data_IF_049344185182
#
_entry.id   IF_049344185182
#
_cell.length_a   1.000
_cell.length_b   1.000
_cell.length_c   1.000
_cell.angle_alpha   90.00
_cell.angle_beta   90.00
_cell.angle_gamma   90.00
#
_symmetry.space_group_name_H-M   'P 1'
#
loop_
_entity.id
_entity.type
_entity.pdbx_description
1 polymer ?
#
# COMPACT_ATOMS: atom_id res chain seq x y z
N UNK A 1 -9.27 -19.36 -4.59
CA UNK A 1 -8.63 -18.65 -3.92
C UNK A 1 -7.54 -17.76 -4.93
N UNK A 2 -7.28 -16.38 -5.37
CA UNK A 2 -6.78 -16.09 -5.95
C UNK A 2 -4.90 -15.93 -5.54
N UNK A 3 -4.43 -16.63 -5.65
CA UNK A 3 -2.66 -16.68 -4.64
C UNK A 3 -1.47 -16.38 -5.42
N UNK A 4 -1.60 -16.06 -6.87
CA UNK A 4 -0.68 -16.00 -7.98
C UNK A 4 -0.20 -14.74 -8.04
N UNK A 5 1.00 -14.30 -8.15
CA UNK A 5 1.61 -13.03 -8.74
C UNK A 5 1.49 -12.20 -9.64
N UNK A 6 1.42 -10.88 -9.80
CA UNK A 6 1.23 -10.19 -10.61
C UNK A 6 2.62 -9.63 -11.46
N UNK A 7 2.93 -9.95 -12.68
CA UNK A 7 4.28 -9.65 -13.24
C UNK A 7 3.96 -8.89 -14.29
N UNK A 8 4.34 -8.14 -14.81
CA UNK A 8 3.97 -8.11 -16.57
C UNK A 8 2.66 -7.78 -16.54
N UNK A 9 1.56 -7.77 -15.98
CA UNK A 9 0.13 -7.87 -15.92
C UNK A 9 -0.10 -9.76 -15.74
N UNK A 10 0.72 -10.48 -16.29
CA UNK A 10 0.64 -11.98 -15.98
C UNK A 10 0.49 -12.45 -14.72
N UNK A 11 -0.57 -13.20 -14.57
CA UNK A 11 -0.93 -13.73 -13.28
C UNK A 11 -0.16 -15.04 -13.14
N UNK A 12 1.09 -15.25 -12.03
CA UNK A 12 2.08 -16.21 -12.44
C UNK A 12 1.91 -16.59 -11.48
N UNK A 13 1.89 -18.61 -10.56
CA UNK A 13 2.67 -19.09 -9.23
C UNK A 13 4.34 -18.45 -8.53
N UNK A 14 4.42 -18.52 -7.30
CA UNK A 14 4.98 -18.15 -6.67
C UNK A 14 5.78 -19.28 -6.75
N UNK A 15 7.61 -19.09 -7.01
CA UNK A 15 8.54 -20.44 -7.37
C UNK A 15 9.07 -20.44 -6.23
N UNK A 16 8.93 -20.25 -4.85
CA UNK A 16 9.66 -20.43 -3.71
C UNK A 16 8.91 -20.94 -2.66
N UNK A 17 9.48 -21.25 -1.40
CA UNK A 17 8.56 -22.32 -0.28
C UNK A 17 7.39 -21.82 -0.11
N UNK A 18 6.29 -22.84 -0.19
CA UNK A 18 5.09 -22.52 0.40
C UNK A 18 4.68 -21.55 2.08
N UNK A 19 3.65 -20.89 2.05
CA UNK A 19 3.41 -20.61 3.96
C UNK A 19 2.15 -20.32 3.77
N UNK A 20 1.68 -20.76 4.91
CA UNK A 20 -0.07 -20.77 5.38
C UNK A 20 -0.49 -19.16 6.01
N UNK A 21 -1.38 -18.75 5.05
CA UNK A 21 -2.66 -18.10 5.52
C UNK A 21 -3.50 -18.40 6.61
N UNK A 22 -3.83 -17.60 7.49
CA UNK A 22 -4.13 -17.94 8.74
C UNK A 22 -5.42 -17.23 9.04
N UNK A 23 -6.50 -17.84 9.08
CA UNK A 23 -7.56 -17.19 9.62
C UNK A 23 -7.31 -16.44 11.10
N UNK A 24 -7.15 -15.52 11.35
CA UNK A 24 -6.53 -15.17 12.80
C UNK A 24 -8.67 -15.23 13.72
N UNK A 25 -9.39 -15.50 13.35
CA UNK A 25 -10.24 -16.20 14.18
C UNK A 25 -10.62 -17.36 14.93
N UNK A 26 -10.10 -18.30 14.14
CA UNK A 26 -9.74 -20.07 14.56
C UNK A 26 -8.76 -20.45 14.84
N UNK A 27 -7.76 -19.99 14.22
CA UNK A 27 -6.06 -20.12 13.98
C UNK A 27 -6.09 -21.26 12.59
N UNK A 28 -7.15 -21.32 11.67
CA UNK A 28 -7.41 -22.27 10.48
C UNK A 28 -5.90 -22.01 9.37
N UNK A 29 -5.55 -22.64 8.47
CA UNK A 29 -5.09 -22.68 7.69
C UNK A 29 -6.37 -21.98 6.62
N UNK A 30 -6.18 -20.86 6.01
CA UNK A 30 -7.26 -20.68 4.61
C UNK A 30 -6.44 -21.28 3.25
N UNK A 31 -5.64 -20.63 2.99
CA UNK A 31 -4.61 -21.41 2.49
C UNK A 31 -3.32 -21.26 2.49
N UNK A 32 -2.65 -21.94 1.52
CA UNK A 32 -1.12 -21.91 1.50
C UNK A 32 -0.45 -21.29 -0.10
N UNK A 33 0.45 -20.27 0.17
CA UNK A 33 0.86 -19.83 -0.87
C UNK A 33 1.92 -19.92 -1.39
N UNK A 34 2.76 -19.84 -2.13
CA UNK A 34 4.13 -19.97 -2.63
C UNK A 34 4.43 -18.74 -3.02
N UNK A 35 5.88 -18.51 -2.17
CA UNK A 35 6.52 -16.95 -2.24
C UNK A 35 6.81 -16.63 -3.48
N UNK A 36 7.29 -15.33 -4.00
CA UNK A 36 8.02 -15.40 -5.04
C UNK A 36 9.36 -15.51 -4.42
N UNK A 37 9.97 -16.11 -5.72
CA UNK A 37 11.31 -15.96 -5.89
C UNK A 37 12.49 -14.53 -6.40
N UNK A 38 13.67 -14.58 -5.99
CA UNK A 38 14.32 -13.96 -5.51
C UNK A 38 14.51 -13.23 -7.72
N UNK A 39 14.26 -14.40 -8.31
CA UNK A 39 14.23 -14.12 -9.89
C UNK A 39 12.72 -13.33 -9.68
N UNK A 40 11.81 -13.97 -9.62
CA UNK A 40 10.51 -13.14 -9.88
C UNK A 40 10.30 -11.38 -9.22
N UNK A 41 11.12 -11.50 -8.33
CA UNK A 41 11.15 -9.78 -7.50
C UNK A 41 11.97 -9.31 -8.56
N UNK A 42 13.37 -9.69 -9.06
CA UNK A 42 13.93 -8.80 -10.59
C UNK A 42 13.15 -8.59 -11.30
N UNK A 43 12.48 -9.77 -11.98
CA UNK A 43 11.93 -9.88 -12.93
C UNK A 43 10.23 -8.37 -13.15
N UNK A 44 9.89 -8.65 -11.77
CA UNK A 44 8.97 -7.59 -11.42
C UNK A 44 9.48 -5.83 -11.58
N UNK A 45 10.35 -5.99 -10.90
CA UNK A 45 11.55 -4.54 -11.03
C UNK A 45 11.75 -4.03 -12.27
N UNK A 46 12.19 -5.10 -13.15
CA UNK A 46 12.53 -4.67 -14.46
C UNK A 46 11.75 -4.22 -15.59
N UNK A 47 10.55 -5.31 -15.23
CA UNK A 47 9.16 -5.16 -15.88
C UNK A 47 8.70 -3.46 -15.97
N UNK A 48 8.42 -3.14 -13.84
CA UNK A 48 8.40 -2.11 -13.91
C UNK A 48 9.27 -1.07 -14.07
N UNK A 49 10.11 -1.05 -14.47
CA UNK A 49 11.70 0.01 -15.22
C UNK A 49 11.02 0.11 -16.74
N UNK A 50 11.07 -1.01 -17.54
CA UNK A 50 10.43 -1.08 -18.92
C UNK A 50 9.31 -0.27 -19.19
N UNK A 51 8.21 -0.91 -18.28
CA UNK A 51 6.96 0.18 -18.21
C UNK A 51 7.15 1.95 -18.15
N UNK A 52 8.29 1.90 -17.00
CA UNK A 52 8.15 3.65 -16.48
C UNK A 52 8.56 4.73 -18.17
N UNK A 53 9.35 4.26 -18.91
CA UNK A 53 9.67 4.82 -19.93
C UNK A 53 8.70 5.28 -20.97
N UNK A 54 7.13 4.64 -21.11
CA UNK A 54 6.01 5.02 -21.84
C UNK A 54 5.00 5.40 -20.37
N UNK A 55 5.03 4.85 -19.43
CA UNK A 55 3.94 5.35 -18.44
C UNK A 55 4.61 7.19 -17.53
N UNK A 56 5.61 7.23 -18.19
CA UNK A 56 6.08 8.32 -17.13
C UNK A 56 5.58 9.66 -17.81
N UNK A 57 5.61 9.39 -19.35
CA UNK A 57 4.62 10.72 -20.64
C UNK A 57 3.73 10.62 -20.68
N UNK A 58 2.42 9.50 -19.92
CA UNK A 58 1.41 9.55 -20.06
C UNK A 58 0.72 10.87 -19.26
N UNK A 59 0.04 11.45 -20.32
CA UNK A 59 -0.86 12.51 -19.63
C UNK A 59 -1.62 12.49 -18.19
N UNK A 60 -1.81 13.21 -17.20
CA UNK A 60 -2.55 13.50 -16.19
C UNK A 60 -4.25 13.09 -16.58
N UNK A 61 -4.76 13.06 -18.01
CA UNK A 61 -6.26 12.85 -17.86
C UNK A 61 -5.90 11.04 -18.40
N UNK A 62 -4.97 10.29 -18.94
CA UNK A 62 -4.78 8.91 -19.12
C UNK A 62 -4.73 8.10 -17.48
N UNK A 63 -4.04 8.67 -16.83
CA UNK A 63 -3.94 8.28 -15.54
C UNK A 63 -5.44 8.48 -14.55
N UNK A 64 -5.68 9.61 -14.89
CA UNK A 64 -7.05 9.57 -13.78
C UNK A 64 -7.91 8.66 -14.30
N UNK A 65 -8.08 8.55 -15.81
CA UNK A 65 -9.14 7.56 -16.75
C UNK A 65 -9.48 5.77 -16.10
N UNK A 66 -7.85 5.67 -15.95
CA UNK A 66 -7.48 4.26 -15.74
C UNK A 66 -7.21 4.51 -13.86
N UNK A 67 -7.57 5.24 -13.40
CA UNK A 67 -7.69 5.04 -11.69
C UNK A 67 -9.30 5.40 -11.52
N UNK A 68 -10.09 5.79 -12.04
CA UNK A 68 -11.30 5.63 -12.03
C UNK A 68 -12.01 4.22 -12.35
N UNK A 69 -11.03 3.58 -13.53
CA UNK A 69 -11.49 2.70 -13.51
C UNK A 69 -11.56 1.62 -12.19
N UNK A 70 -10.13 1.62 -12.03
CA UNK A 70 -10.21 0.91 -10.58
C UNK A 70 -10.78 0.89 -9.48
N UNK A 71 -11.27 2.16 -9.48
CA UNK A 71 -11.81 2.38 -8.38
C UNK A 71 -13.86 1.78 -8.69
N UNK A 72 -14.58 2.42 -10.09
CA UNK A 72 -15.39 1.25 -9.86
C UNK A 72 -15.30 -0.54 -10.10
N UNK A 73 -14.28 -0.79 -10.72
CA UNK A 73 -13.82 -2.43 -10.34
C UNK A 73 -13.82 -2.72 -8.77
N UNK A 74 -13.51 -1.94 -8.20
CA UNK A 74 -13.21 -2.55 -6.87
C UNK A 74 -14.88 -2.10 -6.41
N UNK A 75 -15.31 -1.20 -6.54
CA UNK A 75 -16.88 -1.31 -6.10
C UNK A 75 -17.81 -2.31 -6.98
N UNK A 76 -17.51 -2.80 -7.63
CA UNK A 76 -18.16 -4.16 -8.44
C UNK A 76 -17.89 -5.15 -7.91
N UNK A 77 -16.77 -5.21 -7.29
CA UNK A 77 -16.05 -6.74 -6.74
C UNK A 77 -16.29 -6.28 -5.10
N UNK A 78 -16.88 -5.43 -4.13
CA UNK A 78 -16.71 -4.98 -2.88
C UNK A 78 -17.22 -6.27 -1.99
N UNK A 79 -18.15 -7.40 -2.59
CA UNK A 79 -19.10 -7.78 -1.57
C UNK A 79 -17.80 -9.23 -1.46
N UNK A 80 -17.08 -9.27 -2.50
CA UNK A 80 -15.80 -10.60 -2.48
C UNK A 80 -14.65 -10.50 -1.83
N UNK A 81 -14.02 -9.30 -2.31
CA UNK A 81 -13.17 -8.74 -1.43
C UNK A 81 -13.21 -7.91 0.32
N UNK A 82 -14.40 -8.25 0.45
CA UNK A 82 -14.94 -7.77 1.89
C UNK A 82 -14.87 -8.80 2.31
N UNK A 83 -15.07 -9.63 1.80
CA UNK A 83 -15.18 -11.44 2.59
C UNK A 83 -13.86 -11.52 2.88
N UNK A 84 -13.32 -11.50 1.64
CA UNK A 84 -11.65 -11.65 1.76
C UNK A 84 -10.67 -11.64 2.98
N UNK A 85 -10.95 -9.36 3.13
CA UNK A 85 -10.57 -8.85 4.22
C UNK A 85 -10.75 -9.37 5.50
N UNK A 86 -12.43 -9.32 6.14
CA UNK A 86 -12.88 -10.03 6.91
C UNK A 86 -12.17 -11.65 7.30
N UNK A 87 -11.92 -12.32 6.18
CA UNK A 87 -11.36 -13.70 6.40
C UNK A 87 -9.96 -13.83 7.30
N UNK A 88 -9.34 -12.81 6.49
CA UNK A 88 -7.84 -12.73 6.32
C UNK A 88 -7.36 -11.99 7.61
N UNK A 89 -7.98 -11.21 7.77
CA UNK A 89 -7.69 -9.73 8.80
C UNK A 89 -9.03 -10.20 10.51
N UNK A 90 -9.57 -10.70 10.39
CA UNK A 90 -10.38 -10.72 11.24
C UNK A 90 -11.34 -9.62 11.88
N UNK A 91 -11.79 -8.42 10.88
CA UNK A 91 -12.38 -7.67 10.86
C UNK A 91 -14.03 -7.84 10.75
N UNK A 92 -14.62 -7.54 11.22
CA UNK A 92 -16.14 -8.00 10.67
C UNK A 92 -16.64 -7.36 9.58
N UNK A 93 -16.87 -8.41 9.01
CA UNK A 93 -17.32 -7.98 7.27
C UNK A 93 -18.38 -6.90 6.89
N UNK A 94 -18.97 -5.86 7.86
CA UNK A 94 -20.20 -5.39 7.95
C UNK A 94 -19.28 -4.10 7.71
N UNK A 95 -18.22 -3.79 8.26
CA UNK A 95 -17.59 -2.68 8.87
C UNK A 95 -16.44 -2.65 7.28
N UNK A 96 -15.93 -3.88 6.97
CA UNK A 96 -15.14 -3.86 5.92
C UNK A 96 -15.80 -3.32 4.38
N UNK A 97 -17.24 -4.26 4.32
CA UNK A 97 -17.78 -3.56 3.11
C UNK A 97 -18.64 -2.37 3.12
N UNK A 98 -18.92 -2.10 4.67
CA UNK A 98 -19.76 -0.38 4.85
C UNK A 98 -18.76 0.70 5.05
N UNK A 99 -17.58 0.36 5.28
CA UNK A 99 -16.83 1.29 5.76
C UNK A 99 -15.58 1.34 4.84
N UNK A 100 -14.52 0.70 4.72
CA UNK A 100 -13.29 0.34 4.41
C UNK A 100 -13.67 0.47 2.89
N UNK A 101 -13.60 -0.60 2.10
CA UNK A 101 -14.64 -0.71 0.72
C UNK A 101 -14.65 1.09 0.08
N UNK A 102 -15.39 1.41 0.51
CA UNK A 102 -16.10 2.91 -0.03
C UNK A 102 -14.84 3.65 0.62
N UNK A 103 -14.52 3.77 1.30
CA UNK A 103 -13.13 4.40 1.95
C UNK A 103 -11.39 4.31 0.90
N UNK A 104 -11.96 2.81 0.50
CA UNK A 104 -10.37 2.53 -0.51
C UNK A 104 -10.96 2.98 -2.15
N UNK A 105 -11.97 2.57 -2.77
CA UNK A 105 -12.07 3.20 -4.37
C UNK A 105 -12.09 4.52 -3.78
N UNK A 106 -12.74 5.17 -2.75
CA UNK A 106 -12.43 7.22 -2.85
C UNK A 106 -11.19 7.23 -2.85
N UNK A 107 -10.28 6.78 -2.24
CA UNK A 107 -8.70 7.26 -2.72
C UNK A 107 -8.28 6.95 -4.02
N UNK A 108 -9.17 6.05 -4.42
CA UNK A 108 -8.58 6.10 -6.00
C UNK A 108 -8.96 7.10 -6.71
N UNK A 109 -10.33 7.79 -6.65
CA UNK A 109 -11.38 8.36 -7.21
C UNK A 109 -10.13 10.19 -6.66
N UNK A 110 -9.86 10.13 -5.70
CA UNK A 110 -9.53 11.11 -5.12
C UNK A 110 -8.65 11.69 -6.39
N UNK A 111 -7.11 10.68 -6.23
CA UNK A 111 -5.93 10.72 -6.66
C UNK A 111 -6.44 10.55 -8.09
N UNK A 112 -7.05 10.55 -9.02
CA UNK A 112 -7.70 10.52 -10.14
C UNK A 112 -8.23 11.80 -10.89
N UNK A 113 -8.97 12.78 -9.35
CA UNK A 113 -8.41 14.57 -9.57
C UNK A 113 -7.51 14.52 -9.15
N UNK A 114 -6.38 14.70 -8.34
CA UNK A 114 -5.44 15.21 -7.80
C UNK A 114 -4.07 15.12 -8.71
N UNK A 115 -3.58 13.73 -9.42
CA UNK A 115 -2.84 14.20 -10.70
C UNK A 115 -3.13 15.18 -11.77
N UNK A 116 -4.59 15.79 -11.99
CA UNK A 116 -4.71 16.51 -12.96
C UNK A 116 -4.71 17.94 -12.43
N UNK A 117 -4.02 18.27 -10.99
CA UNK A 117 -4.27 19.47 -10.11
C UNK A 117 -2.69 19.15 -9.34
N UNK A 118 -1.45 18.58 -10.04
CA UNK A 118 -0.74 18.48 -9.38
C UNK A 118 0.36 19.71 -9.47
N UNK A 119 0.20 20.86 -8.43
CA UNK A 119 1.06 22.48 -8.10
C UNK A 119 2.08 22.04 -8.54
N UNK A 120 2.85 23.45 -9.47
CA UNK A 120 3.96 23.53 -9.70
C UNK A 120 4.00 25.41 -9.54
N UNK A 121 5.62 25.69 -8.75
CA UNK A 121 5.71 26.59 -8.01
C UNK A 121 5.46 27.72 -9.93
N UNK A 122 4.96 28.96 -9.64
CA UNK A 122 5.05 29.81 -11.30
C UNK A 122 6.37 30.34 -11.52
N UNK A 123 6.15 30.37 -13.04
CA UNK A 123 7.65 30.70 -13.43
C UNK A 123 7.79 32.32 -13.20
N UNK A 124 9.10 32.60 -12.64
CA UNK A 124 9.26 33.55 -12.81
C UNK A 124 10.96 34.32 -13.46
N UNK A 125 11.25 35.43 -13.77
CA UNK A 125 12.50 36.04 -13.94
C UNK A 125 13.30 36.80 -12.87
N UNK A 126 13.89 35.64 -11.79
CA UNK A 126 14.79 35.62 -10.99
C UNK A 126 16.27 36.04 -11.58
N UNK A 127 16.75 35.67 -12.60
CA UNK A 127 17.88 36.00 -13.52
C UNK A 127 17.18 37.03 -14.73
N UNK A 128 18.25 38.27 -15.08
CA UNK A 128 18.08 38.86 -16.12
C UNK A 128 17.77 37.84 -17.88
N UNK A 129 16.67 37.76 -18.48
CA UNK A 129 16.89 36.96 -19.69
C UNK A 129 16.30 35.43 -19.18
N UNK A 130 16.28 35.04 -18.19
CA UNK A 130 15.78 33.68 -17.84
C UNK A 130 14.58 33.53 -17.08
N UNK A 131 13.79 33.00 -17.86
CA UNK A 131 11.96 32.33 -17.09
C UNK A 131 12.94 31.10 -16.51
N UNK A 132 12.67 31.21 -15.04
CA UNK A 132 12.56 29.75 -13.87
C UNK A 132 11.42 29.47 -14.06
N UNK A 133 10.90 28.18 -13.66
CA UNK A 133 9.24 27.50 -13.43
C UNK A 133 10.12 25.93 -12.26
N UNK A 134 9.10 26.03 -11.50
CA UNK A 134 9.36 24.32 -10.87
C UNK A 134 8.46 23.23 -11.56
N UNK A 135 8.77 22.46 -11.87
CA UNK A 135 8.26 21.35 -12.49
C UNK A 135 8.22 20.04 -11.63
N UNK A 136 7.09 19.19 -11.76
CA UNK A 136 7.20 17.88 -10.42
C UNK A 136 7.42 16.61 -11.31
N UNK A 137 8.35 16.01 -11.29
CA UNK A 137 8.23 14.98 -12.39
C UNK A 137 8.11 13.36 -11.66
N UNK A 138 7.99 12.66 -12.81
CA UNK A 138 7.78 11.45 -11.81
C UNK A 138 9.33 10.28 -11.67
N UNK A 139 9.56 10.29 -10.02
CA UNK A 139 10.67 9.65 -9.92
C UNK A 139 11.21 8.66 -10.70
N UNK A 140 10.21 7.12 -11.11
CA UNK A 140 10.68 6.33 -11.38
C UNK A 140 9.99 4.86 -10.94
N UNK A 141 10.83 3.59 -10.20
CA UNK A 141 9.90 2.45 -9.38
C UNK A 141 9.86 2.65 -8.06
N UNK A 142 8.68 2.70 -7.80
CA UNK A 142 8.01 2.88 -6.32
C UNK A 142 8.66 1.52 -6.06
N UNK A 143 9.01 1.08 -4.88
CA UNK A 143 8.82 -0.23 -3.64
C UNK A 143 7.96 -0.24 -3.00
N UNK A 144 7.00 -0.29 -2.58
CA UNK A 144 5.81 -0.17 -1.92
C UNK A 144 5.68 -1.43 -1.09
N UNK A 145 5.71 -1.37 0.62
CA UNK A 145 5.32 -2.54 1.52
C UNK A 145 4.27 -1.88 2.03
N UNK A 146 3.43 -2.84 1.87
CA UNK A 146 1.96 -2.46 2.98
C UNK A 146 2.17 -3.76 3.94
N UNK A 147 1.29 -2.97 5.29
CA UNK A 147 1.03 -3.98 6.56
C UNK A 147 -0.13 -4.79 6.44
N UNK A 148 -0.19 -5.47 7.62
CA UNK A 148 -1.17 -6.30 7.88
C UNK A 148 -2.36 -5.81 8.36
N UNK A 149 -2.61 -4.68 8.99
CA UNK A 149 -3.88 -4.26 9.85
C UNK A 149 -4.78 -3.77 8.46
N UNK A 150 -4.46 -3.14 8.04
CA UNK A 150 -5.81 -2.52 6.94
C UNK A 150 -4.43 -2.96 5.39
N UNK A 151 -4.59 -4.38 5.29
CA UNK A 151 -4.22 -4.58 3.66
C UNK A 151 -4.45 -3.99 2.70
N UNK A 152 -5.42 -4.12 1.79
CA UNK A 152 -6.53 -3.53 0.89
C UNK A 152 -6.16 -1.35 0.64
N UNK A 153 -6.47 -1.40 2.02
CA UNK A 153 -6.03 0.16 2.55
C UNK A 153 -4.79 0.65 2.10
N UNK A 154 -3.93 0.32 2.75
CA UNK A 154 -2.55 0.64 2.48
C UNK A 154 -1.66 -0.12 1.25
N UNK A 155 -2.68 -0.60 0.75
CA UNK A 155 -2.42 -1.14 -0.53
C UNK A 155 -2.64 -0.25 -1.29
N UNK A 156 -4.04 0.32 -1.46
CA UNK A 156 -4.25 1.60 -2.47
C UNK A 156 -3.57 3.05 -1.86
N UNK A 157 -3.33 3.63 -0.96
CA UNK A 157 -2.49 4.51 -0.35
C UNK A 157 -1.22 4.52 -1.30
N UNK A 158 -1.01 3.71 -1.55
CA UNK A 158 1.15 3.23 -1.98
C UNK A 158 0.60 3.36 -3.36
N UNK A 159 -0.69 2.52 -4.15
CA UNK A 159 -0.83 2.50 -5.89
C UNK A 159 -1.35 4.20 -5.99
N UNK A 160 -2.33 4.55 -5.40
CA UNK A 160 -2.95 5.50 -6.18
C UNK A 160 -1.86 6.66 -6.12
N UNK A 161 -1.32 7.05 -5.02
CA UNK A 161 -0.23 8.34 -5.44
C UNK A 161 0.96 7.99 -6.63
N UNK A 162 1.41 6.75 -6.23
CA UNK A 162 2.18 6.27 -6.95
C UNK A 162 2.32 6.18 -8.56
N UNK A 163 1.07 5.80 -9.14
CA UNK A 163 0.91 5.94 -9.87
C UNK A 163 -0.21 7.64 -10.97
N UNK A 164 -1.23 7.98 -10.09
CA UNK A 164 -1.10 9.43 -9.92
C UNK A 164 -0.13 10.16 -10.80
N UNK A 165 1.03 10.16 -9.82
CA UNK A 165 2.50 11.19 -10.32
C UNK A 165 3.18 10.55 -11.48
N UNK A 166 2.67 8.87 -12.11
CA UNK A 166 3.55 8.75 -13.16
C UNK A 166 4.54 7.44 -13.21
N UNK A 167 4.72 7.36 -12.18
CA UNK A 167 5.57 6.43 -11.41
C UNK A 167 4.87 5.17 -11.88
N UNK A 168 5.93 3.99 -11.76
CA UNK A 168 5.74 2.53 -11.92
C UNK A 168 5.99 1.97 -10.40
N UNK A 169 5.37 0.79 -10.00
CA UNK A 169 5.06 0.34 -8.83
C UNK A 169 5.34 -1.34 -9.01
N UNK A 170 6.27 -1.69 -7.63
CA UNK A 170 6.31 -3.14 -7.16
C UNK A 170 5.80 -3.01 -5.73
N UNK A 171 4.40 -3.51 -5.71
CA UNK A 171 3.76 -3.84 -4.12
C UNK A 171 4.16 -5.45 -3.90
N UNK A 172 4.50 -5.18 -2.38
CA UNK A 172 4.36 -6.24 -1.33
C UNK A 172 3.83 -5.84 -0.10
N UNK A 173 2.33 -6.54 -0.24
CA UNK A 173 1.82 -6.75 0.93
C UNK A 173 2.47 -7.93 1.96
N UNK A 174 1.53 -7.87 3.17
CA UNK A 174 2.26 -8.55 4.09
C UNK A 174 1.68 -9.67 3.93
N UNK A 175 2.90 -10.76 4.06
CA UNK A 175 2.54 -12.29 4.24
C UNK A 175 1.64 -12.95 4.95
N UNK A 176 0.87 -12.08 6.17
CA UNK A 176 0.25 -12.60 6.73
C UNK A 176 -1.28 -12.01 6.22
N UNK A 177 -1.91 -11.07 5.24
CA UNK A 177 -2.81 -10.69 5.02
C UNK A 177 -2.43 -10.51 3.14
N UNK A 178 -2.59 -11.20 2.41
CA UNK A 178 -2.01 -11.04 1.15
C UNK A 178 -3.45 -11.20 0.49
N UNK A 179 -4.44 -11.73 0.55
CA UNK A 179 -5.83 -12.34 0.17
C UNK A 179 -6.49 -10.96 -1.00
N UNK A 180 -6.77 -10.34 -0.23
CA UNK A 180 -7.57 -8.80 -1.24
C UNK A 180 -6.65 -8.22 -1.91
N UNK A 181 -5.52 -8.52 -1.78
CA UNK A 181 -4.54 -7.80 -2.81
C UNK A 181 -4.06 -8.10 -3.81
N UNK A 182 -4.08 -9.76 -4.17
CA UNK A 182 -4.41 -10.87 -4.92
C UNK A 182 -5.44 -10.76 -5.56
N UNK A 183 -6.30 -10.87 -5.03
CA UNK A 183 -7.55 -10.45 -5.55
C UNK A 183 -7.34 -9.27 -6.73
N UNK A 184 -7.13 -8.24 -6.35
CA UNK A 184 -7.33 -6.84 -6.95
C UNK A 184 -6.01 -6.99 -7.86
N UNK A 185 -5.17 -7.66 -7.96
CA UNK A 185 -3.98 -8.16 -8.63
C UNK A 185 -4.61 -7.82 -10.20
N UNK A 186 -5.71 -8.95 -10.06
CA UNK A 186 -6.23 -9.52 -11.52
C UNK A 186 -7.43 -8.42 -12.49
N UNK A 187 -7.59 -7.33 -11.26
CA UNK A 187 -8.31 -6.22 -11.64
C UNK A 187 -7.54 -4.94 -12.39
N UNK A 188 -6.11 -4.93 -11.57
CA UNK A 188 -5.00 -4.03 -12.07
C UNK A 188 -4.72 -4.74 -13.52
N UNK A 189 -4.32 -6.01 -13.84
CA UNK A 189 -4.15 -6.88 -14.75
C UNK A 189 -4.99 -6.23 -16.30
N UNK A 190 -6.54 -6.23 -15.94
CA UNK A 190 -7.51 -5.64 -16.86
C UNK A 190 -7.43 -4.46 -17.67
N UNK A 191 -6.92 -3.47 -16.17
CA UNK A 191 -6.88 -2.36 -16.36
C UNK A 191 -5.67 -1.38 -16.38
N UNK A 192 -4.81 -1.47 -16.45
CA UNK A 192 -3.50 -0.97 -16.38
C UNK A 192 -2.24 -1.50 -18.09
N UNK A 193 -1.54 -0.73 -18.18
CA UNK A 193 -0.47 -0.99 -18.98
C UNK A 193 0.08 -2.44 -18.45
N UNK A 194 0.80 -3.11 -19.40
CA UNK A 194 2.01 -3.85 -19.15
C UNK A 194 2.63 -3.32 -18.17
N UNK A 195 3.27 -4.19 -16.57
CA UNK A 195 4.42 -3.70 -15.61
C UNK A 195 4.60 -2.49 -14.85
N UNK A 196 2.77 -2.00 -15.50
CA UNK A 196 3.03 -0.33 -14.57
C UNK A 196 2.76 -0.74 -13.06
N UNK A 197 1.73 -1.53 -12.47
CA UNK A 197 1.58 -2.13 -11.54
C UNK A 197 2.30 -3.85 -11.31
N UNK A 198 3.11 -4.16 -10.42
CA UNK A 198 3.40 -5.38 -10.29
C UNK A 198 2.84 -5.89 -8.68
N UNK A 199 2.71 -7.31 -8.38
CA UNK A 199 2.65 -7.60 -6.81
C UNK A 199 3.43 -8.65 -6.65
N UNK A 200 4.13 -8.94 -6.05
CA UNK A 200 4.82 -9.87 -5.33
C UNK A 200 4.92 -10.01 -4.10
N UNK A 201 4.89 -11.08 -3.11
CA UNK A 201 4.40 -11.63 -2.00
C UNK A 201 5.45 -12.35 -1.57
N UNK A 202 5.25 -12.72 -0.01
CA UNK A 202 6.62 -13.69 0.79
C UNK A 202 7.05 -12.54 1.71
N UNK A 203 8.21 -13.70 2.84
CA UNK A 203 8.35 -12.72 3.84
C UNK A 203 9.42 -11.81 3.96
N UNK A 204 9.27 -10.66 4.46
CA UNK A 204 10.11 -9.25 4.57
C UNK A 204 11.45 -9.60 4.79
N UNK A 205 11.89 -10.86 4.83
CA UNK A 205 13.59 -11.16 5.34
C UNK A 205 13.84 -11.49 3.38
N UNK A 206 13.10 -12.28 2.73
CA UNK A 206 14.00 -12.40 1.36
C UNK A 206 12.92 -11.61 0.22
N UNK A 207 11.50 -11.77 0.23
CA UNK A 207 11.10 -10.60 -0.64
C UNK A 207 11.29 -9.23 -0.18
N UNK A 208 11.10 -9.16 1.16
CA UNK A 208 10.95 -7.67 0.76
C UNK A 208 12.18 -6.96 0.83
N UNK A 209 13.57 -7.79 1.26
CA UNK A 209 15.02 -7.30 1.80
C UNK A 209 15.29 -7.37 -0.29
N UNK A 210 14.98 -8.32 -0.68
CA UNK A 210 15.20 -8.35 -2.19
C UNK A 210 15.20 -7.07 -3.32
N UNK A 211 13.84 -6.94 -2.77
CA UNK A 211 12.73 -5.49 -3.27
C UNK A 211 14.06 -4.39 -2.95
N UNK A 212 13.51 -3.91 -1.54
CA UNK A 212 14.32 -2.83 -1.02
C UNK A 212 15.84 -1.81 -1.84
N UNK A 213 16.58 -3.48 -2.07
CA UNK A 213 17.90 -3.47 -2.26
C UNK A 213 17.90 -3.57 -3.79
N UNK A 214 17.37 -3.46 -4.49
CA UNK A 214 17.53 -3.74 -6.00
C UNK A 214 17.58 -2.34 -6.46
N UNK A 215 18.64 -2.17 -7.31
CA UNK A 215 19.56 -1.15 -8.14
C UNK A 215 18.62 -0.25 -8.78
N UNK A 216 17.56 -0.98 -9.34
CA UNK A 216 16.92 -0.37 -9.88
C UNK A 216 15.33 -0.02 -9.49
N UNK A 217 15.00 -0.19 -8.29
CA UNK A 217 14.43 0.82 -7.74
C UNK A 217 14.57 2.38 -6.86
N UNK A 218 14.09 3.39 -7.52
CA UNK A 218 14.13 4.61 -6.86
C UNK A 218 13.91 5.03 -5.93
N UNK A 219 12.56 4.61 -5.29
CA UNK A 219 12.11 4.93 -3.93
C UNK A 219 11.29 3.64 -3.24
N UNK A 220 11.15 3.58 -1.81
CA UNK A 220 10.45 2.97 -0.95
C UNK A 220 9.89 3.75 -0.40
N UNK A 221 8.40 2.99 -0.42
CA UNK A 221 7.46 3.65 0.55
C UNK A 221 6.97 2.34 1.71
N UNK A 222 7.31 2.08 2.99
CA UNK A 222 6.59 1.51 3.92
C UNK A 222 5.88 2.45 4.97
N UNK A 223 5.09 1.27 5.11
CA UNK A 223 4.40 1.04 6.78
C UNK A 223 4.40 -0.11 7.35
N UNK A 224 4.85 0.05 8.51
CA UNK A 224 5.59 -0.86 9.02
C UNK A 224 5.62 -0.36 10.78
N UNK A 225 6.67 -1.57 11.16
CA UNK A 225 7.68 -1.28 12.56
C UNK A 225 9.05 -0.61 11.83
N UNK A 226 9.66 0.32 13.31
CA UNK A 226 10.21 0.90 13.10
C UNK A 226 11.83 0.30 13.03
N UNK A 227 11.61 -0.79 13.49
CA UNK A 227 13.20 -1.93 13.07
C UNK A 227 13.17 -2.12 11.63
N UNK A 228 11.96 -2.50 10.85
CA UNK A 228 11.75 -2.75 9.27
C UNK A 228 12.00 -1.37 8.97
N UNK A 229 11.79 0.05 9.19
CA UNK A 229 11.56 1.34 8.75
C UNK A 229 13.37 1.58 8.54
N UNK A 230 13.70 1.01 9.86
CA UNK A 230 15.88 1.26 9.95
C UNK A 230 16.16 0.71 8.93
N UNK A 231 15.92 -0.85 8.38
CA UNK A 231 16.41 -1.59 7.41
C UNK A 231 16.21 -0.84 5.82
N UNK A 232 15.09 -0.17 6.00
CA UNK A 232 14.70 0.07 4.81
C UNK A 232 15.55 1.58 4.35
N UNK A 233 15.89 2.29 5.26
CA UNK A 233 16.96 3.65 5.41
C UNK A 233 18.08 3.12 5.35
N UNK A 234 18.74 2.17 6.07
CA UNK A 234 20.45 1.76 5.30
C UNK A 234 20.16 1.00 4.01
N UNK A 235 19.29 0.34 3.52
CA UNK A 235 19.09 -0.04 2.05
C UNK A 235 19.25 0.78 1.31
N UNK A 236 18.49 2.12 1.76
CA UNK A 236 18.37 3.41 0.54
C UNK A 236 19.41 4.60 1.03
N UNK A 237 19.94 4.23 1.91
CA UNK A 237 21.59 4.75 2.10
C UNK A 237 22.36 4.33 0.88
N UNK A 238 22.57 3.17 0.24
CA UNK A 238 23.19 2.76 -0.64
C UNK A 238 23.56 3.34 -1.89
N UNK A 239 21.86 3.86 -2.31
CA UNK A 239 22.23 4.24 -4.07
C UNK A 239 21.20 5.32 -3.60
N UNK A 240 21.17 6.11 -2.00
CA UNK A 240 20.51 7.37 -2.39
C UNK A 240 19.05 7.73 -2.75
N UNK A 241 18.51 6.22 -2.70
CA UNK A 241 16.84 6.12 -2.88
C UNK A 241 15.93 6.99 -1.76
N UNK A 242 15.03 7.76 -2.34
CA UNK A 242 13.68 8.25 -1.58
C UNK A 242 13.33 7.45 -0.71
N UNK A 243 12.92 7.93 0.50
CA UNK A 243 11.98 6.84 1.15
C UNK A 243 10.96 7.94 2.06
N UNK A 244 9.85 6.87 2.04
CA UNK A 244 8.54 7.35 2.60
C UNK A 244 8.42 6.45 3.92
N UNK A 245 8.23 6.68 5.04
CA UNK A 245 7.96 5.55 5.75
C UNK A 245 7.20 5.83 7.08
N UNK A 246 5.53 5.56 6.61
CA UNK A 246 4.34 5.33 7.85
C UNK A 246 4.86 4.57 8.81
N UNK A 247 6.03 4.37 10.24
CA UNK A 247 5.79 3.43 10.95
C UNK A 247 5.17 3.88 12.61
N UNK A 248 5.25 3.28 13.27
CA UNK A 248 4.34 2.72 14.76
C UNK A 248 4.88 3.75 15.14
N UNK A 249 3.56 3.94 16.40
CA UNK A 249 3.40 5.16 17.11
C UNK A 249 2.39 5.06 18.41
N UNK A 250 2.19 5.55 19.26
CA UNK A 250 1.23 5.27 20.67
C UNK A 250 0.51 7.06 20.39
N UNK A 251 -0.89 6.44 19.83
CA UNK A 251 -1.67 8.35 20.11
C UNK A 251 -2.14 8.22 21.55
N UNK A 252 -2.19 9.65 22.36
CA UNK A 252 -2.79 9.58 23.77
C UNK A 252 -4.19 10.27 23.74
N UNK A 253 -5.01 9.49 23.99
CA UNK A 253 -5.92 10.32 24.45
C UNK A 253 -6.36 10.93 25.93
N UNK A 254 -5.98 12.26 25.77
CA UNK A 254 -6.55 13.11 26.79
C UNK A 254 -7.85 13.59 27.08
N UNK A 255 -7.99 13.12 28.59
CA UNK A 255 -9.42 13.26 29.20
C UNK A 255 -9.51 14.51 30.01
N UNK A 256 -9.79 15.94 29.60
CA UNK A 256 -10.13 17.23 30.85
C UNK A 256 -11.15 16.39 31.71
N UNK A 257 -11.16 17.27 32.99
CA UNK A 257 -12.18 17.25 33.92
C UNK A 257 -13.53 17.96 33.78
N UNK A 258 -13.51 18.84 32.65
CA UNK A 258 -14.79 18.70 32.19
C UNK A 258 -15.35 17.96 30.89
N UNK A 259 -14.69 17.22 30.19
CA UNK A 259 -15.35 16.35 29.61
C UNK A 259 -16.57 15.39 29.74
N UNK A 260 -17.55 15.19 28.34
CA UNK A 260 -18.52 14.41 29.01
C UNK A 260 -17.65 12.78 28.92
N UNK A 261 -18.30 12.24 29.80
CA UNK A 261 -17.78 11.14 29.89
C UNK A 261 -18.62 10.06 28.60
N UNK A 262 -19.52 10.07 28.89
CA UNK A 262 -20.51 9.13 27.58
C UNK A 262 -19.45 9.31 26.21
N UNK A 263 -19.68 10.64 25.94
CA UNK A 263 -19.13 10.77 24.56
C UNK A 263 -18.02 10.51 24.43
N UNK A 264 -16.93 10.39 25.70
CA UNK A 264 -15.58 10.45 25.46
C UNK A 264 -15.34 8.51 25.50
N UNK A 265 -16.42 7.87 26.35
CA UNK A 265 -16.22 6.19 26.23
C UNK A 265 -17.27 5.82 24.71
N UNK A 266 -17.80 6.55 24.31
CA UNK A 266 -18.44 5.69 22.79
C UNK A 266 -16.94 6.45 21.88
N UNK A 267 -16.58 7.55 21.84
CA UNK A 267 -15.29 7.62 21.19
C UNK A 267 -13.94 6.93 21.42
N UNK A 268 -13.61 6.41 22.73
CA UNK A 268 -12.94 5.29 22.88
C UNK A 268 -12.98 4.07 22.38
N UNK A 269 -14.70 3.74 22.35
CA UNK A 269 -15.27 2.21 21.84
C UNK A 269 -15.05 2.22 20.16
N UNK A 270 -15.06 3.36 19.79
CA UNK A 270 -15.16 3.65 18.16
C UNK A 270 -13.69 3.64 17.54
N UNK A 271 -12.94 4.36 18.01
CA UNK A 271 -11.27 4.72 17.67
C UNK A 271 -10.37 3.27 18.18
N UNK A 272 -10.52 2.86 19.53
CA UNK A 272 -9.93 1.96 20.01
C UNK A 272 -10.36 0.31 19.78
N UNK A 273 -11.69 0.26 19.54
CA UNK A 273 -11.90 -1.18 18.63
C UNK A 273 -12.63 -1.55 17.68
N UNK A 274 -12.53 0.00 16.85
CA UNK A 274 -12.99 -0.15 15.38
C UNK A 274 -12.29 -1.73 14.73
N UNK A 275 -11.14 -1.97 14.56
CA UNK A 275 -10.11 -2.76 14.06
C UNK A 275 -9.88 -4.17 14.46
N UNK A 276 -10.91 -4.36 14.79
CA UNK A 276 -10.72 -6.19 15.73
C UNK A 276 -9.28 -6.04 15.96
N UNK A 277 -8.76 -4.78 17.10
CA UNK A 277 -7.47 -5.03 18.01
C UNK A 277 -6.11 -4.85 16.79
N UNK A 278 -6.83 -4.88 15.59
CA UNK A 278 -5.14 -4.49 15.05
C UNK A 278 -4.60 -2.99 14.39
N UNK A 279 -5.47 -2.21 15.23
CA UNK A 279 -5.19 -0.78 15.50
C UNK A 279 -5.09 -0.57 16.40
N UNK A 280 -4.25 -0.41 17.61
CA UNK A 280 -4.28 0.42 19.19
C UNK A 280 -3.81 1.66 18.48
N UNK A 281 -5.15 2.99 18.51
CA UNK A 281 -4.82 4.02 18.83
C UNK A 281 -4.05 4.61 20.49
N UNK A 282 -4.49 3.83 21.39
CA UNK A 282 -4.48 4.09 22.39
C UNK A 282 -4.08 2.65 23.53
N UNK A 283 -3.35 2.00 23.88
CA UNK A 283 -3.20 1.21 24.67
C UNK A 283 -1.96 1.74 26.09
N UNK A 284 -3.03 1.71 26.94
CA UNK A 284 -3.00 2.51 28.46
C UNK A 284 -2.49 1.47 29.25
N UNK A 285 -2.50 -0.37 28.71
CA UNK A 285 -2.58 -1.32 29.50
C UNK A 285 -0.79 -1.50 29.74
N UNK A 286 -0.11 -1.42 28.11
CA UNK A 286 1.33 -1.73 28.05
C UNK A 286 2.34 -0.68 28.83
N UNK A 287 1.55 0.57 28.38
CA UNK A 287 2.19 1.45 29.81
C UNK A 287 2.22 1.23 30.54
N UNK A 288 1.60 1.17 31.46
CA UNK A 288 1.33 0.57 33.28
C UNK A 288 2.43 -0.87 33.14
N UNK A 289 2.30 -1.43 32.55
CA UNK A 289 3.43 -2.53 32.77
C UNK A 289 4.80 -2.21 32.44
N UNK A 290 5.02 -1.43 31.77
CA UNK A 290 6.74 -0.97 31.32
C UNK A 290 6.49 0.75 32.49
N UNK A 291 5.87 1.09 32.95
CA UNK A 291 6.50 2.04 34.06
C UNK A 291 6.95 1.86 35.21
N UNK A 292 7.15 0.65 35.50
CA UNK A 292 7.12 -0.12 36.66
C UNK A 292 8.91 0.14 36.88
#
# INVERSE_FOLDING_TARGET
>A
MKTNLLINNKSVPGEADEYDVINPVNSEVVTSIAQSSINQVNEAVSSARLAFDKWSKTSPGERSGLLLKLADAIDQNAEEIAKLESLNTGKPYHLALGDELPAISDVFRYYSGACRNLPGYAAGEYMTGFTSMVRRDPIGVVASIAPWNYPLMMAAWKIAPAIAAGNTLVLKPSEQTPLSSLFVAELIAGIFPEGVINIVHGIGETVGSTLINHSDVDMISLTGDIATGSKVLEAASNSIKKTHLELGGKAPVIVFDDANLEDVIEGIRAFGYYNACLLYTSDAADEIASGG
#
